data_IF_894192222970
#
_entry.id   IF_894192222970
#
_cell.length_a   1.000
_cell.length_b   1.000
_cell.length_c   1.000
_cell.angle_alpha   90.00
_cell.angle_beta   90.00
_cell.angle_gamma   90.00
#
_symmetry.space_group_name_H-M   'P 1'
#
loop_
_entity.id
_entity.type
_entity.pdbx_description
1 polymer ?
#
# COMPACT_ATOMS: atom_id res chain seq x y z
N UNK A 1 2.19 -4.70 18.27
CA UNK A 1 0.70 -4.68 17.92
C UNK A 1 0.47 -4.20 16.37
N UNK A 2 0.27 -5.54 15.84
CA UNK A 2 -0.05 -5.10 14.14
C UNK A 2 -1.02 -3.94 13.75
N UNK A 3 -0.44 -2.90 13.39
CA UNK A 3 -1.09 -1.66 12.51
C UNK A 3 -0.96 -1.94 11.03
N UNK A 4 -2.01 -1.26 10.75
CA UNK A 4 -2.63 -1.24 9.35
C UNK A 4 -2.08 0.32 8.70
N UNK A 5 -1.63 0.47 7.26
CA UNK A 5 -1.86 1.36 6.78
C UNK A 5 -2.68 1.25 5.57
N UNK A 6 -3.90 1.75 5.13
CA UNK A 6 -5.05 1.43 4.35
C UNK A 6 -4.98 2.71 3.48
N UNK A 7 -4.77 2.69 2.32
CA UNK A 7 -4.59 3.77 1.30
C UNK A 7 -6.15 3.55 0.67
N UNK A 8 -6.33 4.36 -0.41
CA UNK A 8 -7.23 3.97 -1.44
C UNK A 8 -7.40 4.90 -2.45
N UNK A 9 -6.51 4.67 -4.03
CA UNK A 9 -6.67 5.42 -5.09
C UNK A 9 -7.56 5.03 -5.80
N UNK A 10 -7.80 6.47 -6.42
CA UNK A 10 -9.09 6.57 -7.53
C UNK A 10 -7.92 6.97 -8.97
N UNK A 11 -9.00 6.33 -10.37
CA UNK A 11 -8.42 6.28 -11.42
C UNK A 11 -7.63 5.45 -12.04
N UNK A 12 -7.90 4.31 -11.37
CA UNK A 12 -6.42 2.88 -11.40
C UNK A 12 -7.00 2.22 -11.95
N UNK A 13 -6.40 1.92 -13.34
CA UNK A 13 -6.72 1.29 -14.41
C UNK A 13 -6.09 -0.21 -14.70
N UNK A 14 -6.99 -1.18 -15.22
CA UNK A 14 -6.15 -2.67 -14.99
C UNK A 14 -4.50 -2.48 -15.46
N UNK A 15 -4.38 -2.06 -16.48
CA UNK A 15 -2.97 -1.96 -17.09
C UNK A 15 -2.29 -1.79 -16.44
N UNK A 16 -2.91 -0.46 -15.51
CA UNK A 16 -1.39 0.30 -14.97
C UNK A 16 -1.17 -0.58 -13.51
N UNK A 17 -2.18 -1.34 -13.24
CA UNK A 17 -2.48 -2.65 -11.98
C UNK A 17 -1.20 -3.42 -12.26
N UNK A 18 -1.60 -4.07 -14.07
CA UNK A 18 -0.40 -5.08 -14.20
C UNK A 18 0.63 -4.64 -14.27
N UNK A 19 1.29 -3.33 -15.11
CA UNK A 19 2.89 -2.72 -15.23
C UNK A 19 2.97 -2.61 -13.52
N UNK A 20 1.97 -2.37 -12.47
CA UNK A 20 2.49 -2.25 -10.89
C UNK A 20 3.02 -3.52 -10.58
N UNK A 21 2.01 -4.78 -10.37
CA UNK A 21 2.32 -5.88 -10.40
C UNK A 21 3.81 -6.69 -11.13
N UNK A 22 4.35 -6.07 -11.86
CA UNK A 22 5.52 -6.53 -12.76
C UNK A 22 5.98 -5.55 -12.30
N UNK A 23 6.63 -4.26 -11.45
CA UNK A 23 7.51 -3.27 -11.18
C UNK A 23 7.70 -3.70 -9.92
N UNK A 24 5.97 -4.42 -9.30
CA UNK A 24 6.70 -4.88 -7.83
C UNK A 24 7.39 -5.96 -7.55
N UNK A 25 7.10 -6.98 -8.78
CA UNK A 25 8.12 -8.46 -8.26
C UNK A 25 9.36 -7.88 -9.14
N UNK A 26 9.78 -7.22 -9.88
CA UNK A 26 10.98 -7.02 -10.21
C UNK A 26 11.87 -6.30 -9.67
N UNK A 27 11.21 -5.30 -8.94
CA UNK A 27 11.44 -4.26 -7.37
C UNK A 27 12.28 -4.53 -6.22
N UNK A 28 13.02 -3.68 -5.91
CA UNK A 28 12.92 -3.86 -4.14
C UNK A 28 12.12 -2.58 -3.50
N UNK A 29 11.95 -3.08 -2.52
CA UNK A 29 11.36 -2.24 -1.20
C UNK A 29 12.20 -0.84 -1.66
N UNK A 30 11.59 -0.04 -0.93
CA UNK A 30 12.44 1.62 -1.07
C UNK A 30 13.21 1.31 0.03
N UNK A 31 14.62 2.35 -0.08
CA UNK A 31 15.34 2.21 1.24
C UNK A 31 15.39 2.41 2.33
N UNK A 32 15.52 1.78 3.13
CA UNK A 32 14.85 1.87 4.78
C UNK A 32 13.23 1.34 4.80
N UNK A 33 12.92 1.25 3.93
CA UNK A 33 11.16 0.39 4.05
C UNK A 33 11.45 -0.44 5.50
N UNK A 34 10.28 -0.93 6.56
CA UNK A 34 10.48 -2.18 7.70
C UNK A 34 9.80 -3.45 6.89
N UNK A 35 10.29 -4.02 7.25
CA UNK A 35 9.85 -5.16 6.83
C UNK A 35 8.41 -5.38 7.24
N UNK A 36 7.52 -5.57 6.11
CA UNK A 36 5.90 -5.09 5.96
C UNK A 36 5.27 -6.16 5.12
N UNK A 37 4.18 -6.23 5.38
CA UNK A 37 3.18 -7.08 4.15
C UNK A 37 2.44 -6.22 4.01
N UNK A 38 2.34 -6.42 1.96
CA UNK A 38 1.55 -5.82 1.42
C UNK A 38 0.81 -6.44 0.59
N UNK A 39 -0.75 -5.64 0.71
CA UNK A 39 -1.95 -6.86 0.31
C UNK A 39 -2.13 -5.52 -0.54
N UNK A 40 -2.84 -5.58 -2.17
CA UNK A 40 -3.43 -4.84 -3.08
C UNK A 40 -4.47 -5.19 -3.91
N UNK A 41 -5.67 -4.24 -3.25
CA UNK A 41 -6.70 -4.74 -4.29
C UNK A 41 -7.14 -4.01 -5.02
N UNK A 42 -7.66 -4.22 -6.17
CA UNK A 42 -8.48 -3.41 -7.22
C UNK A 42 -10.05 -3.83 -8.00
N UNK A 43 -10.53 -2.70 -7.89
CA UNK A 43 -11.78 -2.53 -8.29
C UNK A 43 -11.53 -2.32 -9.90
N UNK A 44 -11.95 -2.94 -10.94
CA UNK A 44 -11.77 -2.72 -12.58
C UNK A 44 -12.91 -1.69 -12.60
N UNK A 45 -14.19 -2.31 -11.90
CA UNK A 45 -15.08 -1.64 -12.39
C UNK A 45 -15.08 0.03 -11.77
N UNK A 46 -15.26 0.41 -10.87
CA UNK A 46 -14.81 1.43 -9.98
C UNK A 46 -13.51 2.65 -10.38
N UNK A 47 -12.68 1.59 -11.15
CA UNK A 47 -11.25 2.26 -11.03
C UNK A 47 -10.82 2.52 -10.25
N UNK A 48 -10.65 1.87 -8.61
CA UNK A 48 -9.85 2.07 -8.04
C UNK A 48 -9.00 0.83 -6.86
N UNK A 49 -8.18 1.72 -6.15
CA UNK A 49 -7.38 0.54 -5.56
C UNK A 49 -7.31 0.72 -4.11
N UNK A 50 -7.22 -0.25 -3.50
CA UNK A 50 -7.19 -0.61 -2.22
C UNK A 50 -5.87 -0.60 -1.57
N UNK A 51 -4.70 -0.17 -1.14
CA UNK A 51 -3.45 -0.58 -0.75
C UNK A 51 -3.30 -0.95 1.16
N UNK A 52 -3.16 -2.18 1.36
CA UNK A 52 -3.52 -2.27 2.69
C UNK A 52 -1.54 -2.73 3.06
N UNK A 53 -1.15 -2.04 4.13
CA UNK A 53 0.21 -2.22 4.72
C UNK A 53 0.35 -2.68 5.99
N UNK A 54 0.77 -4.02 6.45
CA UNK A 54 1.02 -4.12 7.53
C UNK A 54 2.29 -4.30 8.44
N UNK A 55 2.39 -3.81 9.66
CA UNK A 55 2.95 -2.83 10.37
C UNK A 55 3.49 -3.82 11.65
N UNK A 56 4.22 -4.46 12.35
CA UNK A 56 4.23 -5.17 13.62
C UNK A 56 4.81 -4.10 14.92
N UNK A 57 5.24 -2.93 14.74
CA UNK A 57 5.31 -1.47 15.54
C UNK A 57 4.82 -0.32 15.37
N UNK A 58 4.79 0.49 16.19
CA UNK A 58 4.49 2.17 15.51
C UNK A 58 5.61 2.80 15.14
N UNK A 59 7.15 2.41 15.36
CA UNK A 59 7.99 2.73 14.58
C UNK A 59 8.03 2.49 13.43
N UNK A 60 7.83 1.24 12.85
CA UNK A 60 7.68 0.67 11.87
C UNK A 60 6.88 1.57 10.71
N UNK A 61 5.25 1.24 11.52
CA UNK A 61 4.16 2.17 11.00
C UNK A 61 5.35 3.79 10.62
N UNK A 62 5.69 4.06 11.07
CA UNK A 62 6.21 5.75 11.27
C UNK A 62 6.46 5.97 10.18
N UNK A 63 7.64 5.02 10.36
CA UNK A 63 8.91 5.60 9.04
C UNK A 63 8.67 4.84 7.74
N UNK A 64 7.82 3.46 7.92
CA UNK A 64 6.66 3.44 6.67
C UNK A 64 5.64 4.19 6.05
N UNK A 65 4.66 4.81 7.07
CA UNK A 65 3.97 6.09 6.28
C UNK A 65 4.77 6.83 5.94
N UNK A 66 5.89 7.53 6.43
CA UNK A 66 7.21 9.06 5.60
C UNK A 66 7.51 8.49 4.41
N UNK A 67 7.86 7.16 4.16
CA UNK A 67 8.49 6.96 2.46
C UNK A 67 7.15 6.76 2.01
N UNK A 68 5.95 6.32 2.36
CA UNK A 68 4.94 6.33 1.64
C UNK A 68 4.41 7.36 1.10
N UNK A 69 3.86 8.30 1.91
CA UNK A 69 3.89 9.59 1.77
C UNK A 69 4.92 10.46 1.14
N UNK A 70 5.53 10.29 1.27
CA UNK A 70 7.01 10.95 0.39
C UNK A 70 6.73 10.76 -1.14
N UNK A 71 5.93 9.33 -1.72
CA UNK A 71 6.41 8.83 -2.96
C UNK A 71 5.37 9.84 -3.79
N UNK A 72 6.11 10.35 -5.00
CA UNK A 72 5.62 10.66 -6.18
C UNK A 72 4.23 10.70 -6.53
N UNK A 73 3.02 11.33 -7.14
CA UNK A 73 2.15 10.62 -7.40
C UNK A 73 2.37 9.69 -8.58
N UNK A 74 2.79 9.95 -9.58
CA UNK A 74 3.43 8.98 -10.84
C UNK A 74 3.64 7.70 -10.27
N UNK A 75 4.45 7.72 -9.20
CA UNK A 75 5.05 6.32 -8.76
C UNK A 75 3.49 5.67 -7.90
N UNK A 76 2.29 6.00 -7.79
CA UNK A 76 1.20 5.49 -7.34
C UNK A 76 0.52 5.15 -8.26
N UNK A 77 -0.44 4.03 -7.83
CA UNK A 77 -1.47 3.43 -8.66
C UNK A 77 -2.28 4.24 -8.95
N UNK A 78 -2.25 5.19 -8.73
CA UNK A 78 -3.30 6.48 -9.07
C UNK A 78 -3.34 7.81 -8.20
N UNK A 79 -4.65 8.75 -8.52
CA UNK A 79 -4.69 9.81 -7.00
C UNK A 79 -4.98 8.90 -5.88
N UNK A 80 -3.95 9.31 -5.22
CA UNK A 80 -4.20 9.12 -3.65
C UNK A 80 -5.34 10.54 -3.31
N UNK A 81 -6.33 9.24 -2.80
CA UNK A 81 -8.01 9.93 -2.36
C UNK A 81 -8.09 9.84 -0.63
N UNK A 82 -7.53 8.66 -0.15
CA UNK A 82 -7.37 8.59 1.35
C UNK A 82 -5.95 7.79 2.13
N UNK A 83 -5.66 8.15 3.30
CA UNK A 83 -4.79 7.08 4.16
C UNK A 83 -5.27 7.08 5.40
N UNK A 84 -5.31 5.99 6.11
CA UNK A 84 -5.94 5.87 7.40
C UNK A 84 -5.17 4.60 8.15
N UNK A 85 -4.96 5.08 9.23
CA UNK A 85 -4.73 4.01 10.04
C UNK A 85 -5.26 3.27 10.86
N UNK A 86 -4.80 1.83 10.92
CA UNK A 86 -5.54 0.96 12.12
C UNK A 86 -5.23 0.21 13.20
N UNK A 87 -5.56 0.07 14.29
CA UNK A 87 -5.31 -1.41 15.07
C UNK A 87 -5.69 -2.46 14.13
N UNK A 88 -4.48 -3.50 13.89
CA UNK A 88 -5.31 -4.82 13.18
C UNK A 88 -5.95 -5.51 14.42
N UNK A 89 -7.14 -5.63 14.95
CA UNK A 89 -7.63 -6.56 15.73
C UNK A 89 -7.80 -7.75 15.68
N UNK A 90 -7.53 -8.76 14.28
CA UNK A 90 -7.30 -10.05 14.05
C UNK A 90 -7.31 -9.94 12.60
N UNK A 91 -6.11 -10.78 12.38
CA UNK A 91 -5.33 -11.78 11.52
C UNK A 91 -4.96 -13.00 11.44
N UNK A 92 -5.37 -13.66 9.71
CA UNK A 92 -5.57 -15.04 10.25
C UNK A 92 -4.94 -15.16 8.94
N UNK A 93 -3.99 -16.48 9.00
CA UNK A 93 -3.64 -17.28 8.06
C UNK A 93 -3.92 -18.91 8.24
N UNK A 94 -4.65 -19.62 7.56
CA UNK A 94 -5.09 -20.81 7.42
C UNK A 94 -4.38 -21.59 6.60
#
# INVERSE_FOLDING_TARGET
MALARVVTFDGVSKDRMDGMDREMREGQPPEGFPSSELVVLHDPEAEKSLVIVFFDSEDDYRKGDEILSAMPAGDTPGQRTSVTKYNVATRMSS
#
